data_IF_279527996134
#
_entry.id   IF_279527996134
#
_cell.length_a   1.000
_cell.length_b   1.000
_cell.length_c   1.000
_cell.angle_alpha   90.00
_cell.angle_beta   90.00
_cell.angle_gamma   90.00
#
_symmetry.space_group_name_H-M   'P 1'
#
loop_
_entity.id
_entity.type
_entity.pdbx_description
1 polymer ?
#
# COMPACT_ATOMS: atom_id res chain seq x y z
N UNK A 1 -28.90 -70.96 -38.98
CA UNK A 1 -29.40 -69.43 -39.24
C UNK A 1 -29.16 -68.53 -37.88
N UNK A 2 -28.20 -68.53 -37.73
CA UNK A 2 -27.79 -68.14 -36.12
C UNK A 2 -28.11 -66.51 -35.87
N UNK A 3 -28.97 -66.22 -35.06
CA UNK A 3 -28.81 -64.66 -34.41
C UNK A 3 -28.12 -64.54 -33.14
N UNK A 4 -26.92 -63.83 -33.22
CA UNK A 4 -26.03 -63.67 -31.91
C UNK A 4 -26.45 -62.14 -31.93
N UNK A 5 -27.13 -61.81 -30.88
CA UNK A 5 -27.77 -60.44 -30.14
C UNK A 5 -26.47 -60.15 -29.43
N UNK A 6 -25.85 -58.47 -29.45
CA UNK A 6 -24.97 -58.16 -29.06
C UNK A 6 -25.03 -56.89 -28.02
N UNK A 7 -25.35 -57.22 -26.64
CA UNK A 7 -25.60 -55.99 -25.69
C UNK A 7 -24.59 -55.19 -25.50
N UNK A 8 -24.54 -54.16 -26.19
CA UNK A 8 -23.58 -53.03 -25.80
C UNK A 8 -23.78 -52.62 -24.32
N UNK A 9 -23.05 -52.38 -23.34
CA UNK A 9 -23.09 -51.94 -21.91
C UNK A 9 -22.14 -50.78 -22.23
N UNK A 10 -22.84 -49.33 -22.25
CA UNK A 10 -22.19 -48.30 -22.14
C UNK A 10 -21.60 -48.09 -20.80
N UNK A 11 -20.31 -47.82 -20.16
CA UNK A 11 -19.84 -47.46 -19.34
C UNK A 11 -20.23 -45.85 -19.17
N UNK A 12 -20.39 -45.44 -17.63
CA UNK A 12 -20.40 -44.25 -17.75
C UNK A 12 -18.98 -43.40 -17.99
N UNK A 13 -18.96 -42.53 -18.35
CA UNK A 13 -17.33 -41.44 -18.70
C UNK A 13 -17.96 -40.45 -17.33
N UNK A 14 -16.45 -41.33 -16.45
CA UNK A 14 -16.42 -40.71 -15.09
C UNK A 14 -15.43 -39.21 -15.48
N UNK A 15 -15.81 -37.90 -15.55
CA UNK A 15 -15.04 -36.74 -16.43
C UNK A 15 -14.68 -36.79 -15.04
N UNK A 16 -13.41 -36.88 -14.75
CA UNK A 16 -12.86 -36.28 -13.71
C UNK A 16 -12.92 -34.53 -13.63
N UNK A 17 -13.69 -33.87 -12.38
CA UNK A 17 -13.63 -32.71 -12.88
C UNK A 17 -12.26 -31.84 -12.43
N UNK A 18 -11.51 -31.59 -12.95
CA UNK A 18 -10.16 -31.11 -12.91
C UNK A 18 -10.23 -30.00 -11.76
N UNK A 19 -9.83 -29.64 -10.85
CA UNK A 19 -10.06 -28.50 -9.51
C UNK A 19 -9.13 -27.69 -10.53
N UNK A 20 -10.21 -26.33 -11.24
CA UNK A 20 -9.78 -25.26 -11.80
C UNK A 20 -8.89 -24.13 -10.36
N UNK A 21 -8.06 -24.16 -10.68
CA UNK A 21 -7.39 -23.01 -10.27
C UNK A 21 -6.27 -22.19 -11.11
N UNK A 22 -6.04 -21.23 -11.36
CA UNK A 22 -6.67 -19.67 -10.68
C UNK A 22 -6.45 -18.60 -11.40
N UNK A 23 -7.52 -18.57 -12.62
CA UNK A 23 -7.53 -17.48 -13.17
C UNK A 23 -8.17 -16.40 -12.78
N UNK A 24 -8.76 -16.51 -12.32
CA UNK A 24 -9.93 -15.60 -10.95
C UNK A 24 -9.18 -14.69 -10.47
N UNK A 25 -7.77 -15.25 -9.95
CA UNK A 25 -7.38 -14.63 -8.97
C UNK A 25 -6.10 -13.67 -9.58
N UNK A 26 -5.59 -14.39 -11.02
CA UNK A 26 -5.03 -13.20 -11.96
C UNK A 26 -5.70 -11.95 -12.39
N UNK A 27 -7.14 -12.28 -12.72
CA UNK A 27 -7.96 -11.71 -13.26
C UNK A 27 -8.22 -10.07 -12.13
N UNK A 28 -8.52 -10.47 -11.21
CA UNK A 28 -8.04 -9.79 -9.88
C UNK A 28 -7.79 -8.89 -9.56
N UNK A 29 -6.33 -9.42 -9.78
CA UNK A 29 -5.11 -8.57 -9.57
C UNK A 29 -4.84 -7.69 -10.70
N UNK A 30 -5.20 -8.39 -12.06
CA UNK A 30 -4.86 -6.63 -12.80
C UNK A 30 -5.87 -5.81 -13.07
N UNK A 31 -6.80 -5.92 -12.57
CA UNK A 31 -8.36 -5.14 -12.35
C UNK A 31 -7.59 -4.31 -11.06
N UNK A 32 -7.29 -4.50 -10.19
CA UNK A 32 -6.88 -3.74 -8.79
C UNK A 32 -5.42 -3.13 -9.45
N UNK A 33 -4.62 -3.62 -10.32
CA UNK A 33 -3.62 -2.49 -10.82
C UNK A 33 -3.71 -1.77 -11.76
N UNK A 34 -4.89 -1.62 -12.65
CA UNK A 34 -5.52 -1.19 -13.64
C UNK A 34 -6.28 0.28 -12.81
N UNK A 35 -7.07 -0.03 -11.92
CA UNK A 35 -7.57 0.68 -11.04
C UNK A 35 -6.81 1.75 -10.10
N UNK A 36 -5.66 0.91 -10.00
CA UNK A 36 -4.85 1.68 -8.67
C UNK A 36 -4.14 2.96 -9.77
N UNK A 37 -3.63 2.22 -10.86
CA UNK A 37 -2.96 3.67 -11.97
C UNK A 37 -3.92 4.53 -12.18
N UNK A 38 -5.36 4.44 -12.53
CA UNK A 38 -6.54 5.39 -13.05
C UNK A 38 -6.39 6.31 -12.04
N UNK A 39 -6.33 5.82 -10.54
CA UNK A 39 -6.93 6.95 -9.25
C UNK A 39 -5.78 7.71 -9.01
N UNK A 40 -4.33 7.10 -9.60
CA UNK A 40 -3.37 7.39 -9.45
C UNK A 40 -2.63 9.01 -10.32
N UNK A 41 -3.11 8.19 -11.75
CA UNK A 41 -3.37 9.11 -12.62
C UNK A 41 -4.41 10.68 -12.89
N UNK A 42 -5.82 10.60 -11.80
CA UNK A 42 -6.54 11.86 -11.57
C UNK A 42 -6.05 12.27 -10.27
N UNK A 43 -5.16 11.38 -9.47
CA UNK A 43 -4.72 12.38 -8.24
C UNK A 43 -3.44 13.49 -8.73
N UNK A 44 -2.83 12.69 -9.78
CA UNK A 44 -1.89 13.82 -10.51
C UNK A 44 -2.33 14.97 -11.15
N UNK A 45 -3.06 14.45 -11.69
CA UNK A 45 -3.60 15.60 -12.59
C UNK A 45 -4.50 16.88 -11.29
N UNK A 46 -4.94 16.08 -10.45
CA UNK A 46 -5.52 17.40 -9.67
C UNK A 46 -5.09 17.89 -8.39
N UNK A 47 -3.53 17.29 -8.67
CA UNK A 47 -2.62 17.94 -7.92
C UNK A 47 -2.41 19.05 -8.78
N UNK A 48 -1.71 18.69 -9.65
CA UNK A 48 -1.14 19.88 -11.23
C UNK A 48 -2.17 21.07 -11.29
N UNK A 49 -3.54 20.93 -10.84
CA UNK A 49 -4.72 21.99 -11.03
C UNK A 49 -5.20 22.20 -9.65
N UNK A 50 -4.10 22.28 -8.49
CA UNK A 50 -4.41 22.94 -7.06
C UNK A 50 -5.24 22.32 -6.38
N UNK A 51 -6.03 21.21 -6.70
CA UNK A 51 -7.51 20.56 -6.25
C UNK A 51 -6.70 19.66 -5.18
N UNK A 52 -6.02 20.11 -4.01
CA UNK A 52 -5.03 19.14 -3.48
C UNK A 52 -6.11 18.06 -2.64
N UNK A 53 -7.25 18.72 -2.20
CA UNK A 53 -8.14 18.06 -1.38
C UNK A 53 -8.87 16.89 -2.13
N UNK A 54 -9.03 16.88 -3.17
CA UNK A 54 -9.53 15.60 -4.38
C UNK A 54 -8.26 14.75 -4.68
N UNK A 55 -6.82 15.58 -5.13
CA UNK A 55 -6.10 14.70 -5.03
C UNK A 55 -5.31 13.88 -4.03
N UNK A 56 -5.41 14.23 -2.95
CA UNK A 56 -5.74 14.22 -1.73
C UNK A 56 -6.66 12.13 -2.04
N UNK A 57 -7.40 12.30 -1.98
CA UNK A 57 -8.79 11.27 -2.04
C UNK A 57 -8.48 10.25 -3.23
N UNK A 58 -8.11 10.69 -4.37
CA UNK A 58 -7.38 9.86 -5.39
C UNK A 58 -6.01 9.10 -5.34
N UNK A 59 -5.13 9.58 -4.77
CA UNK A 59 -3.98 9.56 -4.42
C UNK A 59 -3.86 8.06 -2.86
N UNK A 60 -4.64 8.34 -2.25
CA UNK A 60 -5.08 7.87 -1.26
C UNK A 60 -6.09 6.32 -1.70
N UNK A 61 -7.10 6.17 -2.63
CA UNK A 61 -7.54 5.10 -3.47
C UNK A 61 -6.03 4.07 -4.39
N UNK A 62 -5.01 5.01 -5.00
CA UNK A 62 -4.19 4.12 -5.26
C UNK A 62 -3.88 3.15 -4.14
N UNK A 63 -3.07 4.12 -3.16
CA UNK A 63 -2.22 3.59 -2.41
C UNK A 63 -3.16 2.30 -1.44
N UNK A 64 -4.24 2.49 -1.24
CA UNK A 64 -5.10 1.28 -0.86
C UNK A 64 -4.66 0.32 -1.54
N UNK A 65 -4.68 -0.20 -3.20
CA UNK A 65 -4.64 -1.12 -3.92
C UNK A 65 -3.14 -1.47 -3.78
N UNK A 66 -2.30 -0.23 -4.30
CA UNK A 66 -1.19 -0.60 -4.52
C UNK A 66 0.10 0.64 -3.94
N UNK A 67 0.63 0.21 -2.50
CA UNK A 67 1.57 1.09 -1.86
C UNK A 67 2.62 1.06 -2.57
N UNK A 68 3.36 1.78 -3.07
CA UNK A 68 4.22 2.24 -3.80
C UNK A 68 5.11 3.28 -4.04
N UNK A 69 6.30 3.31 -4.18
CA UNK A 69 7.29 4.59 -3.81
C UNK A 69 6.65 6.11 -4.59
N UNK A 70 6.41 5.83 -5.75
CA UNK A 70 5.39 7.14 -6.76
C UNK A 70 4.01 7.75 -6.15
N UNK A 71 3.33 6.80 -5.66
CA UNK A 71 1.44 7.29 -4.72
C UNK A 71 1.80 7.59 -3.46
N UNK A 72 3.05 7.29 -2.79
CA UNK A 72 3.53 7.16 -1.61
C UNK A 72 4.02 8.92 -1.81
N UNK A 73 4.87 9.24 -2.67
CA UNK A 73 5.67 10.90 -3.20
C UNK A 73 4.43 11.31 -3.47
N UNK A 74 3.68 11.32 -4.31
CA UNK A 74 2.51 12.23 -4.66
C UNK A 74 1.66 12.44 -3.39
N UNK A 75 1.63 11.73 -2.11
CA UNK A 75 0.26 11.96 -1.59
C UNK A 75 0.86 12.38 -0.39
N UNK A 76 2.77 12.53 0.17
CA UNK A 76 3.26 13.01 0.82
C UNK A 76 3.32 14.86 0.33
N UNK A 77 3.32 14.63 -0.68
CA UNK A 77 3.66 16.39 -1.65
C UNK A 77 2.27 16.81 -1.42
N UNK A 78 1.29 16.51 -1.69
CA UNK A 78 -0.09 16.34 -1.12
C UNK A 78 -0.66 16.68 0.02
N UNK A 79 0.18 16.25 0.69
CA UNK A 79 -0.45 16.61 2.23
C UNK A 79 0.38 16.99 2.91
N UNK A 80 1.55 17.78 2.54
CA UNK A 80 2.28 19.01 2.67
C UNK A 80 1.67 20.40 2.36
N UNK A 81 1.16 20.06 1.04
CA UNK A 81 0.46 21.87 0.81
C UNK A 81 -0.93 21.70 1.37
N UNK A 82 -1.15 20.15 2.01
CA UNK A 82 -2.60 20.68 2.47
C UNK A 82 -2.25 21.10 4.04
N UNK A 83 -0.79 20.92 4.73
CA UNK A 83 -0.54 21.35 6.00
C UNK A 83 -0.74 20.30 7.05
N UNK A 84 -0.42 19.08 6.27
CA UNK A 84 -0.67 17.65 6.89
C UNK A 84 0.30 17.10 7.16
N UNK A 85 1.12 17.93 8.24
CA UNK A 85 2.80 17.62 7.99
C UNK A 85 3.11 16.10 8.33
N UNK A 86 2.41 15.61 9.41
CA UNK A 86 2.39 14.36 10.19
C UNK A 86 2.67 13.27 9.00
N UNK A 87 0.96 13.25 8.52
CA UNK A 87 0.98 12.49 7.28
C UNK A 87 2.02 12.57 5.72
N UNK A 88 2.35 13.91 5.64
CA UNK A 88 3.45 13.84 4.70
C UNK A 88 4.75 13.62 5.13
N UNK A 89 5.57 13.65 6.44
CA UNK A 89 6.30 13.28 6.99
C UNK A 89 6.21 11.43 6.65
N UNK A 90 4.78 10.81 6.97
CA UNK A 90 4.89 9.68 7.23
C UNK A 90 5.18 9.00 5.36
N UNK A 91 4.16 9.28 4.83
CA UNK A 91 4.22 9.49 3.39
C UNK A 91 5.68 9.39 2.63
N UNK A 92 6.56 10.74 3.13
CA UNK A 92 7.50 10.86 2.32
C UNK A 92 8.70 9.86 2.49
N UNK A 93 8.76 9.88 3.73
CA UNK A 93 9.50 8.67 4.55
C UNK A 93 9.60 7.27 4.05
N UNK A 94 8.17 7.25 3.74
CA UNK A 94 7.96 5.77 2.83
C UNK A 94 8.58 5.49 1.66
N UNK A 95 8.75 6.93 0.89
CA UNK A 95 8.39 7.37 -0.70
C UNK A 95 10.36 7.04 -0.21
N UNK A 96 11.17 7.65 0.64
CA UNK A 96 12.47 7.70 0.64
C UNK A 96 13.41 6.18 0.67
N UNK A 97 12.76 5.49 1.73
CA UNK A 97 12.94 4.44 1.76
C UNK A 97 12.52 3.32 1.08
N UNK A 98 11.73 3.37 -0.11
CA UNK A 98 11.41 2.39 -1.29
C UNK A 98 11.69 3.13 -2.76
N UNK A 99 12.77 4.15 -2.69
CA UNK A 99 13.13 5.07 -3.61
C UNK A 99 13.71 3.98 -4.96
N UNK A 100 13.79 4.02 -6.32
CA UNK A 100 14.15 2.95 -7.20
C UNK A 100 15.03 3.81 -7.50
N UNK A 101 16.72 2.97 -7.96
CA UNK A 101 17.81 3.43 -8.09
C UNK A 101 17.88 3.45 -9.46
N UNK A 102 16.85 4.56 -10.01
CA UNK A 102 17.18 4.60 -11.83
C UNK A 102 17.42 6.46 -11.60
N UNK A 103 17.86 6.79 -13.00
CA UNK A 103 18.50 8.14 -12.73
C UNK A 103 17.52 9.23 -13.08
N UNK A 104 16.11 8.67 -13.84
CA UNK A 104 15.09 9.48 -14.40
C UNK A 104 14.05 10.17 -13.19
N UNK A 105 14.48 9.57 -12.01
CA UNK A 105 13.55 10.13 -10.88
C UNK A 105 14.33 10.92 -9.50
N UNK A 106 15.80 11.19 -10.17
CA UNK A 106 16.77 11.53 -9.11
C UNK A 106 16.62 12.90 -8.56
N UNK A 107 16.09 13.62 -9.60
CA UNK A 107 15.65 15.64 -9.23
C UNK A 107 14.25 15.10 -8.11
N UNK A 108 13.22 14.25 -8.56
CA UNK A 108 12.20 14.13 -7.19
C UNK A 108 12.47 14.10 -6.31
N UNK A 109 13.86 13.07 -6.01
CA UNK A 109 14.57 12.79 -4.57
C UNK A 109 14.87 13.65 -3.73
N UNK A 110 15.49 14.92 -4.26
CA UNK A 110 15.87 16.14 -3.39
C UNK A 110 14.60 16.66 -3.01
N UNK A 111 13.40 17.24 -3.96
CA UNK A 111 12.53 17.38 -3.49
C UNK A 111 12.07 16.82 -2.51
N UNK A 112 11.79 15.63 -2.23
CA UNK A 112 11.03 14.60 -1.35
C UNK A 112 11.87 14.53 -0.05
N UNK A 113 12.95 14.49 0.14
CA UNK A 113 14.15 15.02 1.25
C UNK A 113 13.53 16.67 2.22
N UNK A 114 13.65 17.28 0.77
CA UNK A 114 13.29 18.37 1.54
C UNK A 114 12.00 18.82 2.27
N UNK A 115 10.73 18.23 1.37
CA UNK A 115 9.68 18.70 2.03
C UNK A 115 9.31 17.54 3.45
N UNK A 116 10.24 16.14 3.23
CA UNK A 116 10.26 15.44 4.50
C UNK A 116 10.78 15.90 5.45
N UNK A 117 12.31 16.73 5.97
CA UNK A 117 12.85 17.56 6.51
C UNK A 117 11.94 18.55 7.10
N UNK A 118 11.42 19.44 6.51
CA UNK A 118 10.76 20.25 6.63
C UNK A 118 9.17 19.51 7.52
N UNK A 119 8.58 18.99 6.98
CA UNK A 119 7.19 18.08 7.74
C UNK A 119 7.68 17.55 9.24
N UNK A 120 8.55 17.05 8.56
CA UNK A 120 9.36 15.95 10.07
C UNK A 120 9.67 17.37 11.35
N UNK A 121 10.30 18.48 10.75
CA UNK A 121 10.47 19.25 12.13
C UNK A 121 9.12 20.19 12.52
N UNK A 122 7.83 19.50 12.48
CA UNK A 122 6.95 20.45 12.85
C UNK A 122 6.21 18.92 13.77
N UNK A 123 6.73 17.72 13.69
CA UNK A 123 5.83 16.42 14.03
C UNK A 123 7.11 16.08 15.35
N UNK A 124 5.92 14.96 15.59
CA UNK A 124 6.90 13.96 16.83
C UNK A 124 7.38 12.57 16.01
N UNK A 125 8.56 12.81 16.55
CA UNK A 125 9.26 11.17 15.58
C UNK A 125 9.57 10.03 16.86
N UNK A 126 8.99 9.22 16.53
CA UNK A 126 8.98 8.30 17.80
C UNK A 126 10.13 7.22 17.20
N UNK A 127 11.04 6.88 17.75
CA UNK A 127 11.58 5.21 16.85
C UNK A 127 11.68 4.30 18.83
N UNK A 128 10.27 3.59 17.71
CA UNK A 128 10.05 2.63 18.74
C UNK A 128 10.44 1.07 19.26
N UNK A 129 11.44 0.96 19.49
CA UNK A 129 11.89 -0.07 19.71
C UNK A 129 11.33 -1.50 21.05
N UNK A 130 10.68 -2.45 20.02
CA UNK A 130 10.44 -3.02 20.98
C UNK A 130 11.11 -4.59 21.27
N UNK A 131 11.14 -5.10 22.51
CA UNK A 131 12.14 -6.30 23.14
C UNK A 131 12.00 -7.71 22.02
N UNK A 132 10.09 -7.77 21.94
CA UNK A 132 9.39 -9.04 21.37
C UNK A 132 9.36 -8.55 20.08
N UNK A 133 10.11 -9.34 18.72
CA UNK A 133 10.18 -9.72 17.63
C UNK A 133 8.43 -10.31 17.33
N UNK A 134 7.60 -9.58 16.08
CA UNK A 134 6.68 -9.84 15.68
C UNK A 134 5.67 -8.94 16.26
N UNK A 135 5.77 -8.51 17.66
CA UNK A 135 4.77 -7.94 18.93
C UNK A 135 4.25 -6.44 17.33
N UNK A 136 2.81 -6.23 17.59
CA UNK A 136 2.13 -5.05 16.87
C UNK A 136 2.24 -4.15 18.09
N UNK A 137 2.45 -3.28 16.99
CA UNK A 137 2.74 -1.69 17.73
C UNK A 137 1.66 -0.91 17.50
N UNK A 138 1.13 -0.15 18.22
CA UNK A 138 0.11 0.75 17.90
C UNK A 138 0.48 2.11 18.86
N UNK A 139 0.20 3.20 18.32
CA UNK A 139 0.28 4.54 18.69
C UNK A 139 -1.11 5.22 18.60
N UNK A 140 -1.69 5.80 19.73
CA UNK A 140 -3.26 6.08 20.10
C UNK A 140 -3.94 5.62 19.66
N UNK A 141 -3.91 4.26 19.94
CA UNK A 141 -4.83 2.82 19.49
C UNK A 141 -4.74 2.35 18.11
N UNK A 142 -4.11 3.26 17.10
CA UNK A 142 -3.94 3.27 15.61
C UNK A 142 -2.47 2.01 15.49
N UNK A 143 -2.84 0.73 14.70
CA UNK A 143 -1.39 -0.14 14.31
C UNK A 143 -0.75 0.50 13.60
N UNK A 144 0.37 1.03 13.36
CA UNK A 144 1.85 1.78 13.11
C UNK A 144 2.77 0.41 12.13
N UNK A 145 2.32 -1.18 12.82
CA UNK A 145 3.23 -1.53 12.19
C UNK A 145 3.90 -3.04 13.20
N UNK A 146 4.43 -3.74 12.70
CA UNK A 146 4.89 -4.88 13.91
C UNK A 146 6.27 -4.64 14.01
N UNK A 147 6.87 -5.08 15.46
CA UNK A 147 8.15 -4.79 15.71
C UNK A 147 9.21 -6.18 15.00
N UNK A 148 10.60 -5.34 14.51
CA UNK A 148 11.11 -4.41 14.35
C UNK A 148 10.39 -3.31 13.63
N UNK A 149 10.30 -2.12 13.45
CA UNK A 149 9.43 -1.22 12.77
C UNK A 149 10.47 -0.93 11.48
N UNK A 150 10.28 -0.31 10.52
CA UNK A 150 10.86 -0.28 9.29
C UNK A 150 11.67 1.05 9.57
N UNK A 151 11.07 1.76 10.07
CA UNK A 151 11.28 3.47 10.65
C UNK A 151 10.56 4.17 11.70
N UNK A 152 10.72 5.27 11.97
CA UNK A 152 10.04 6.20 12.54
C UNK A 152 8.72 6.32 12.66
N UNK A 153 8.08 6.71 13.65
CA UNK A 153 6.30 6.67 13.81
C UNK A 153 6.12 8.37 14.25
N UNK A 154 5.62 8.48 13.04
CA UNK A 154 5.48 10.33 13.24
C UNK A 154 3.82 10.61 14.15
N UNK A 155 3.99 11.30 14.63
CA UNK A 155 3.08 11.64 15.37
C UNK A 155 2.77 13.35 15.61
N UNK A 156 1.60 13.96 15.84
CA UNK A 156 1.29 15.46 16.36
C UNK A 156 1.93 15.48 17.59
N UNK A 157 2.15 16.79 17.73
CA UNK A 157 2.94 17.53 18.99
C UNK A 157 1.91 17.34 20.04
N UNK A 158 2.34 16.71 21.06
CA UNK A 158 1.87 16.51 22.10
C UNK A 158 2.22 14.84 22.91
N UNK A 159 0.90 14.32 24.04
CA UNK A 159 1.22 13.21 24.35
C UNK A 159 0.48 12.54 24.12
N UNK A 160 1.08 11.15 23.97
CA UNK A 160 1.05 10.45 22.84
C UNK A 160 1.15 8.92 23.46
N UNK A 161 0.08 7.88 23.32
CA UNK A 161 0.31 6.52 24.12
C UNK A 161 0.59 5.26 23.26
N UNK A 162 2.35 4.81 23.36
CA UNK A 162 2.80 3.95 22.71
C UNK A 162 2.24 2.41 23.44
N UNK A 163 1.62 1.42 22.56
CA UNK A 163 1.67 -0.08 22.82
C UNK A 163 2.48 -1.09 22.59
N UNK A 164 2.91 -2.14 23.04
CA UNK A 164 3.23 -3.23 21.48
C UNK A 164 2.49 -4.30 22.61
N UNK A 165 1.98 -4.86 21.57
CA UNK A 165 1.05 -6.73 22.29
C UNK A 165 1.79 -7.68 21.07
N UNK A 166 1.71 -8.73 21.75
CA UNK A 166 2.30 -9.76 21.18
C UNK A 166 1.11 -10.78 21.22
N UNK A 167 0.34 -11.53 20.17
CA UNK A 167 -0.33 -12.55 20.48
C UNK A 167 0.24 -13.61 20.80
N UNK A 168 -0.26 -14.37 21.77
CA UNK A 168 0.28 -15.49 21.99
C UNK A 168 -0.30 -16.79 22.24
#
# INVERSE_FOLDING_TARGET
>A
MLFTAATLIAVPDIAAAQPAAPQEALAGGTDAAERAAASYKRGVRLYSDGKYVEAEAELQSAWELRPIFNVAYNLGITKYQLNKHRDAAQYLSFALRHWPMVKTVTDLKSTAEQLFAESRAQVGALAVKAGAPGAEVLVDGKAVGKAPLEGEVFVEPGEHRVEAKLEG
#
